data_IF_913756961656
#
_entry.id   IF_913756961656
#
_cell.length_a   1.000
_cell.length_b   1.000
_cell.length_c   1.000
_cell.angle_alpha   90.00
_cell.angle_beta   90.00
_cell.angle_gamma   90.00
#
_symmetry.space_group_name_H-M   'P 1'
#
loop_
_entity.id
_entity.type
_entity.pdbx_description
1 polymer ?
#
# COMPACT_ATOMS: atom_id res chain seq x y z
N UNK A 1 11.88 -9.70 -10.13
CA UNK A 1 12.02 -9.89 -11.39
C UNK A 1 12.16 -8.79 -12.43
N UNK A 2 10.54 -8.50 -13.13
CA UNK A 2 10.69 -7.67 -14.45
C UNK A 2 11.27 -6.40 -13.76
N UNK A 3 10.35 -5.05 -12.33
CA UNK A 3 11.00 -4.45 -11.90
C UNK A 3 12.75 -4.17 -12.13
N UNK A 4 13.21 -5.42 -11.31
CA UNK A 4 15.10 -5.15 -11.21
C UNK A 4 15.31 -5.53 -12.24
N UNK A 5 15.07 -6.32 -13.71
CA UNK A 5 15.53 -5.88 -14.82
C UNK A 5 15.42 -4.90 -15.46
N UNK A 6 14.24 -3.94 -15.39
CA UNK A 6 13.95 -2.44 -15.78
C UNK A 6 14.28 -1.66 -14.91
N UNK A 7 15.33 -1.86 -13.68
CA UNK A 7 15.62 -0.80 -13.32
C UNK A 7 14.53 0.35 -11.94
N UNK A 8 13.12 -0.80 -11.85
CA UNK A 8 11.85 0.41 -11.26
C UNK A 8 11.86 -0.05 -10.03
N UNK A 9 11.86 1.21 -9.37
CA UNK A 9 11.71 0.97 -7.74
C UNK A 9 10.65 0.73 -7.32
N UNK A 10 10.08 0.21 -6.25
CA UNK A 10 8.93 -0.83 -5.91
C UNK A 10 8.81 -0.49 -4.11
N UNK A 11 7.92 -0.45 -3.90
CA UNK A 11 7.32 -0.67 -2.49
C UNK A 11 5.80 -1.43 -2.40
N UNK A 12 6.20 -2.63 -1.92
CA UNK A 12 4.93 -3.42 -2.10
C UNK A 12 4.75 -4.21 -0.14
N UNK A 13 3.63 -4.26 -0.28
CA UNK A 13 3.12 -4.68 1.16
C UNK A 13 3.38 -6.40 1.01
N UNK A 14 4.05 -6.82 1.77
CA UNK A 14 4.13 -8.06 2.28
C UNK A 14 3.30 -9.22 3.44
N UNK A 15 2.74 -10.05 3.18
CA UNK A 15 1.93 -10.86 3.70
C UNK A 15 2.63 -11.43 4.86
N UNK A 16 1.86 -11.00 6.32
CA UNK A 16 2.92 -11.57 7.58
C UNK A 16 2.90 -13.37 7.59
N UNK A 17 4.18 -13.48 7.89
CA UNK A 17 4.23 -14.84 8.22
C UNK A 17 5.23 -15.42 9.28
N UNK A 18 5.15 -16.77 9.91
CA UNK A 18 5.98 -17.29 11.23
C UNK A 18 7.26 -16.45 10.91
N UNK A 19 8.20 -16.61 10.23
CA UNK A 19 9.50 -16.57 9.95
C UNK A 19 10.00 -14.48 10.09
N UNK A 20 8.91 -13.99 9.20
CA UNK A 20 9.01 -12.50 9.16
C UNK A 20 8.71 -12.03 10.70
N UNK A 21 7.70 -12.74 11.40
CA UNK A 21 7.29 -12.84 12.86
C UNK A 21 8.33 -13.07 13.54
N UNK A 22 9.29 -13.91 13.82
CA UNK A 22 10.45 -14.35 14.45
C UNK A 22 11.51 -13.47 14.40
N UNK A 23 11.80 -13.28 13.02
CA UNK A 23 12.72 -11.97 12.54
C UNK A 23 12.52 -10.80 13.22
N UNK A 24 11.19 -10.09 13.49
CA UNK A 24 10.92 -9.05 14.36
C UNK A 24 10.98 -8.89 15.37
N UNK A 25 10.63 -10.12 16.70
CA UNK A 25 10.58 -10.93 17.93
C UNK A 25 11.25 -9.57 18.57
N UNK A 26 12.56 -9.02 18.69
CA UNK A 26 13.56 -8.50 19.39
C UNK A 26 12.75 -7.20 19.18
N UNK A 27 12.25 -6.81 18.02
CA UNK A 27 12.10 -5.20 17.96
C UNK A 27 10.19 -4.99 18.41
N UNK A 28 9.45 -5.87 18.43
CA UNK A 28 8.40 -6.44 19.08
C UNK A 28 7.98 -6.35 20.49
N UNK A 29 9.24 -6.68 20.92
CA UNK A 29 9.46 -6.68 22.58
C UNK A 29 9.49 -5.42 23.11
N UNK A 30 10.66 -4.92 22.54
CA UNK A 30 11.21 -3.56 22.90
C UNK A 30 9.79 -2.54 22.90
N UNK A 31 8.86 -2.44 21.23
CA UNK A 31 7.78 -1.78 21.47
C UNK A 31 6.49 -2.11 22.28
N UNK A 32 6.37 -3.49 22.71
CA UNK A 32 5.73 -3.69 23.71
C UNK A 32 5.98 -3.32 25.30
N UNK A 33 7.41 -3.24 25.62
CA UNK A 33 7.70 -2.70 26.66
C UNK A 33 7.75 -0.81 26.61
N UNK A 34 8.14 -0.25 25.74
CA UNK A 34 7.70 1.05 25.67
C UNK A 34 6.27 1.61 25.73
N UNK A 35 5.11 0.91 24.93
CA UNK A 35 3.92 0.85 25.05
C UNK A 35 3.24 0.67 26.63
N UNK A 36 4.05 -0.41 27.13
CA UNK A 36 3.81 -0.63 28.55
C UNK A 36 4.08 0.97 29.58
N UNK A 37 5.40 1.18 29.50
CA UNK A 37 5.89 2.63 30.07
C UNK A 37 4.93 3.51 30.05
N UNK A 38 4.43 3.91 28.64
CA UNK A 38 4.07 5.19 28.17
C UNK A 38 2.36 5.17 27.95
N UNK A 39 2.07 3.88 28.30
CA UNK A 39 0.56 3.93 28.10
C UNK A 39 0.17 4.20 26.52
N UNK A 40 0.99 4.46 25.42
CA UNK A 40 0.78 5.15 24.29
C UNK A 40 1.67 3.67 22.96
N UNK A 41 1.15 4.21 21.75
CA UNK A 41 1.26 3.29 21.35
C UNK A 41 3.12 3.16 20.70
N UNK A 42 3.19 1.97 20.70
CA UNK A 42 4.81 2.03 20.53
C UNK A 42 5.15 1.36 19.31
N UNK A 43 6.14 1.74 18.36
CA UNK A 43 6.66 1.59 17.31
C UNK A 43 8.25 1.56 17.14
N UNK A 44 8.77 0.36 16.34
CA UNK A 44 9.85 0.36 16.41
C UNK A 44 10.56 -0.47 14.46
N UNK A 45 11.24 -0.34 14.08
CA UNK A 45 11.56 -0.30 12.36
C UNK A 45 12.55 -1.75 12.48
N UNK A 46 12.69 -2.56 11.52
CA UNK A 46 13.59 -3.32 11.60
C UNK A 46 14.16 -3.39 9.66
N UNK A 47 15.16 -3.09 9.42
CA UNK A 47 15.87 -3.84 8.11
C UNK A 47 16.63 -4.72 8.35
N UNK A 48 16.10 -5.74 6.81
CA UNK A 48 16.52 -6.78 6.85
C UNK A 48 16.26 -7.48 5.59
N UNK A 49 17.37 -8.43 5.24
CA UNK A 49 17.49 -9.33 4.10
C UNK A 49 16.35 -10.67 4.33
N UNK A 50 15.60 -11.01 3.12
CA UNK A 50 14.61 -11.91 3.22
C UNK A 50 14.25 -12.82 1.99
N UNK A 51 14.51 -13.79 2.04
CA UNK A 51 13.67 -14.70 0.92
C UNK A 51 12.97 -16.13 1.13
N UNK A 52 11.95 -16.01 0.16
CA UNK A 52 10.75 -17.16 0.28
C UNK A 52 11.83 -18.11 0.18
N UNK A 53 11.36 -19.16 0.47
CA UNK A 53 12.23 -20.90 0.15
C UNK A 53 11.80 -21.38 -0.97
N UNK A 54 10.52 -20.83 -1.80
CA UNK A 54 10.28 -21.45 -3.49
C UNK A 54 10.41 -20.70 -3.73
N UNK A 55 9.16 -19.33 -3.75
CA UNK A 55 9.03 -17.98 -4.74
C UNK A 55 9.93 -17.17 -5.33
N UNK A 56 11.07 -16.80 -4.46
CA UNK A 56 11.95 -15.49 -4.86
C UNK A 56 13.08 -16.07 -5.49
N UNK A 57 13.27 -15.81 -6.45
CA UNK A 57 14.68 -16.13 -7.09
C UNK A 57 16.50 -15.78 -6.23
N UNK A 58 15.87 -14.61 -5.67
CA UNK A 58 17.05 -13.37 -5.06
C UNK A 58 16.54 -13.04 -3.27
N UNK A 59 17.49 -12.77 -2.80
CA UNK A 59 16.76 -11.81 -1.17
C UNK A 59 16.48 -10.66 -1.79
N UNK A 60 16.06 -10.13 -0.64
CA UNK A 60 15.16 -8.69 -1.42
C UNK A 60 15.30 -8.23 0.33
N UNK A 61 15.30 -6.69 0.17
CA UNK A 61 15.34 -6.16 1.13
C UNK A 61 14.10 -5.90 1.93
N UNK A 62 13.76 -6.31 3.02
CA UNK A 62 12.25 -6.21 3.77
C UNK A 62 12.39 -5.51 5.06
N UNK A 63 11.72 -4.49 5.36
CA UNK A 63 11.15 -3.25 6.42
C UNK A 63 10.57 -4.14 7.26
N UNK A 64 10.74 -3.89 8.29
CA UNK A 64 9.56 -5.00 9.22
C UNK A 64 9.28 -4.00 10.83
N UNK A 65 7.89 -3.01 10.42
CA UNK A 65 7.28 -2.75 11.43
C UNK A 65 6.60 -2.96 12.66
N UNK A 66 7.82 -2.95 13.86
CA UNK A 66 7.32 -3.70 15.01
C UNK A 66 6.26 -2.53 15.60
N UNK A 67 4.48 -2.86 16.20
CA UNK A 67 4.09 -1.61 16.68
C UNK A 67 3.19 -2.24 17.44
N UNK A 68 3.08 -1.76 18.66
CA UNK A 68 2.34 -2.39 19.48
C UNK A 68 1.17 -1.27 20.05
N UNK A 69 0.17 -1.57 20.12
CA UNK A 69 -0.92 -0.82 20.57
C UNK A 69 -1.54 -0.96 22.15
N UNK A 70 -2.15 -0.51 23.07
CA UNK A 70 -2.70 -0.80 24.27
C UNK A 70 -3.23 -2.62 24.25
N UNK A 71 -2.66 -3.42 24.40
CA UNK A 71 -2.89 -5.11 24.64
C UNK A 71 -3.51 -5.76 22.88
N UNK A 72 -2.51 -5.01 21.89
CA UNK A 72 -2.41 -5.45 20.50
C UNK A 72 -1.18 -5.54 20.23
N UNK A 73 -0.58 -6.47 19.28
CA UNK A 73 0.18 -6.85 18.65
C UNK A 73 0.16 -6.25 16.97
N UNK A 74 1.02 -5.55 16.84
CA UNK A 74 0.41 -5.04 15.27
C UNK A 74 1.36 -4.99 13.76
N UNK A 75 2.24 -6.22 13.80
CA UNK A 75 3.63 -6.30 12.79
C UNK A 75 3.23 -5.98 11.52
N UNK A 76 3.95 -5.31 10.73
CA UNK A 76 3.46 -5.32 9.21
C UNK A 76 4.69 -5.50 8.51
N UNK A 77 5.06 -5.64 7.33
CA UNK A 77 5.77 -5.97 6.70
C UNK A 77 6.02 -5.27 5.11
N UNK A 78 7.44 -4.42 4.70
CA UNK A 78 7.05 -4.26 3.30
C UNK A 78 8.28 -4.71 2.63
N UNK A 79 8.35 -4.79 1.58
CA UNK A 79 9.52 -5.30 0.61
C UNK A 79 9.81 -4.00 -0.69
N UNK A 80 11.20 -4.22 -0.47
CA UNK A 80 11.60 -2.92 -1.50
C UNK A 80 13.07 -3.58 -2.39
N UNK A 81 13.32 -2.97 -3.37
CA UNK A 81 14.14 -2.68 -4.33
C UNK A 81 15.19 -1.84 -4.10
N UNK A 82 14.36 -0.91 -3.42
CA UNK A 82 15.46 0.40 -3.01
C UNK A 82 16.39 0.46 -2.26
N UNK A 83 17.90 0.99 -2.00
CA UNK A 83 18.62 0.77 -0.96
C UNK A 83 18.57 1.54 -0.07
N UNK A 84 19.27 1.27 1.03
CA UNK A 84 18.96 1.99 2.26
C UNK A 84 19.82 3.61 2.14
N UNK A 85 20.68 3.83 1.38
CA UNK A 85 21.08 5.15 0.81
C UNK A 85 19.54 6.18 0.02
N UNK A 86 18.72 5.49 -0.81
CA UNK A 86 17.74 6.35 -1.12
C UNK A 86 17.03 6.51 0.03
N UNK A 87 16.53 5.57 0.85
CA UNK A 87 15.53 5.82 1.81
C UNK A 87 15.71 5.14 3.33
N UNK A 88 15.84 5.31 4.23
CA UNK A 88 16.03 4.76 5.65
C UNK A 88 14.48 3.63 5.90
N UNK A 89 14.22 2.95 7.17
CA UNK A 89 13.02 2.04 7.25
C UNK A 89 12.06 2.46 7.32
N UNK A 90 12.31 3.58 8.31
CA UNK A 90 11.28 4.39 8.78
C UNK A 90 10.58 5.58 7.78
N UNK A 91 11.69 6.38 7.18
CA UNK A 91 11.06 7.30 5.98
C UNK A 91 10.07 6.33 4.78
N UNK A 92 10.77 5.09 4.53
CA UNK A 92 9.92 4.09 3.37
C UNK A 92 8.75 3.58 3.77
N UNK A 93 8.84 3.34 5.24
CA UNK A 93 7.58 2.90 5.83
C UNK A 93 6.41 3.53 5.61
N UNK A 94 6.54 5.32 6.48
CA UNK A 94 5.52 6.33 6.73
C UNK A 94 5.61 7.15 5.87
N UNK A 95 6.84 7.62 4.91
CA UNK A 95 6.29 8.20 3.86
C UNK A 95 5.92 7.72 2.76
N UNK A 96 6.89 6.76 2.08
CA UNK A 96 6.50 6.15 0.81
C UNK A 96 5.46 5.13 0.76
N UNK A 97 5.46 3.97 1.30
CA UNK A 97 4.87 3.41 1.87
C UNK A 97 3.33 3.67 2.07
N UNK A 98 3.08 4.52 3.35
CA UNK A 98 1.43 5.24 4.09
C UNK A 98 1.19 6.11 2.89
N UNK A 99 1.88 6.91 2.34
CA UNK A 99 1.20 7.92 1.43
C UNK A 99 0.17 7.27 0.51
N UNK A 100 0.31 5.94 0.39
CA UNK A 100 -0.67 5.15 -0.57
C UNK A 100 -1.84 4.72 0.47
N UNK A 101 -1.78 4.86 1.50
CA UNK A 101 -2.93 4.97 2.05
C UNK A 101 -3.45 6.31 2.29
N UNK A 102 -2.89 7.17 2.42
CA UNK A 102 -3.65 8.75 2.41
C UNK A 102 -4.46 9.21 1.37
N UNK A 103 -3.74 8.76 -0.05
CA UNK A 103 -4.31 8.54 -1.40
C UNK A 103 -5.85 7.97 -1.26
N UNK A 104 -6.08 6.93 -0.48
CA UNK A 104 -7.07 6.00 -0.33
C UNK A 104 -7.87 6.85 0.76
N UNK A 105 -7.68 7.19 2.05
CA UNK A 105 -8.30 7.94 2.78
C UNK A 105 -8.82 9.15 2.64
N UNK A 106 -7.74 9.93 1.63
CA UNK A 106 -8.73 11.14 0.94
C UNK A 106 -9.71 11.58 -0.06
N UNK A 107 -9.39 9.88 -0.93
CA UNK A 107 -10.54 9.29 -1.81
C UNK A 107 -11.64 8.89 -1.10
N UNK A 108 -11.62 8.61 -0.17
CA UNK A 108 -13.11 8.00 0.72
C UNK A 108 -13.27 9.60 1.76
N UNK A 109 -12.33 9.88 2.18
CA UNK A 109 -13.35 10.88 3.76
C UNK A 109 -14.05 12.14 2.43
N UNK A 110 -13.26 12.42 1.19
CA UNK A 110 -14.15 13.17 0.69
C UNK A 110 -15.57 12.97 -0.18
N UNK A 111 -15.93 11.62 -0.55
CA UNK A 111 -16.79 11.20 -0.58
C UNK A 111 -18.04 11.29 0.30
N UNK A 112 -17.54 11.47 2.06
CA UNK A 112 -18.47 11.79 2.91
C UNK A 112 -18.83 13.36 3.49
N UNK A 113 -17.88 14.34 2.66
CA UNK A 113 -18.22 15.97 2.74
C UNK A 113 -18.66 15.95 1.40
N UNK A 114 -20.10 16.75 1.42
CA UNK A 114 -20.46 17.59 0.63
C UNK A 114 -19.79 18.85 -0.20
N UNK A 115 -19.71 18.63 -1.83
CA UNK A 115 -18.27 18.84 -2.54
C UNK A 115 -18.59 20.42 -2.16
N UNK A 116 -17.16 20.97 -1.70
CA UNK A 116 -16.79 22.28 -1.66
C UNK A 116 -15.71 22.63 -2.71
N UNK A 117 -16.46 23.57 -3.35
CA UNK A 117 -15.84 24.02 -4.85
C UNK A 117 -14.45 23.88 -4.78
N UNK A 118 -14.18 23.23 -5.24
CA UNK A 118 -11.99 23.22 -5.66
C UNK A 118 -12.01 23.64 -6.91
N UNK A 119 -11.58 24.56 -7.46
CA UNK A 119 -11.65 25.13 -8.85
C UNK A 119 -10.25 24.68 -9.22
N UNK A 120 -9.71 23.11 -9.39
CA UNK A 120 -8.43 23.59 -9.98
C UNK A 120 -8.31 22.37 -10.76
N UNK A 121 -7.50 22.10 -12.15
CA UNK A 121 -7.87 21.37 -12.88
C UNK A 121 -7.48 19.44 -12.52
N UNK A 122 -6.81 19.59 -11.61
CA UNK A 122 -6.51 18.11 -10.67
C UNK A 122 -7.25 17.72 -10.06
N UNK A 123 -8.52 17.99 -9.57
CA UNK A 123 -9.72 17.49 -9.60
C UNK A 123 -10.61 16.93 -10.01
N UNK A 124 -10.55 17.47 -11.41
CA UNK A 124 -11.82 16.86 -12.68
C UNK A 124 -11.28 15.53 -12.77
N UNK A 125 -9.83 15.19 -12.88
CA UNK A 125 -9.37 14.28 -13.62
C UNK A 125 -9.33 12.83 -11.85
N UNK A 126 -9.50 13.31 -11.11
CA UNK A 126 -9.81 12.43 -9.94
C UNK A 126 -11.02 12.30 -9.69
N UNK A 127 -11.93 13.06 -10.03
CA UNK A 127 -13.24 12.54 -9.85
C UNK A 127 -14.15 11.64 -11.14
N UNK A 128 -13.01 11.56 -12.37
CA UNK A 128 -13.64 10.26 -13.58
C UNK A 128 -13.35 9.51 -13.01
N UNK A 129 -12.21 9.40 -12.34
CA UNK A 129 -11.78 7.84 -11.90
C UNK A 129 -12.69 7.18 -11.03
N UNK A 130 -13.16 8.02 -9.55
CA UNK A 130 -14.31 7.29 -9.04
C UNK A 130 -15.47 7.48 -9.68
N UNK A 131 -16.00 7.83 -10.97
CA UNK A 131 -17.05 7.99 -11.24
C UNK A 131 -17.00 6.55 -11.94
N UNK A 132 -16.14 6.41 -12.71
CA UNK A 132 -15.86 4.51 -13.27
C UNK A 132 -15.76 3.94 -12.42
N UNK A 133 -15.37 4.25 -11.16
CA UNK A 133 -14.99 3.19 -10.07
C UNK A 133 -16.75 2.77 -9.17
N UNK A 134 -17.05 4.14 -8.86
CA UNK A 134 -18.71 3.85 -8.56
C UNK A 134 -19.82 3.56 -9.06
N UNK A 135 -19.59 4.37 -10.80
CA UNK A 135 -20.86 3.55 -11.71
C UNK A 135 -20.54 2.99 -12.48
N UNK A 136 -19.45 2.30 -12.70
CA UNK A 136 -18.78 1.14 -13.74
C UNK A 136 -18.75 0.11 -13.16
N UNK A 137 -18.19 0.09 -11.64
CA UNK A 137 -17.28 -1.50 -11.07
C UNK A 137 -16.08 -1.40 -11.53
N UNK A 138 -15.31 -0.41 -12.14
CA UNK A 138 -14.53 -0.59 -12.16
C UNK A 138 -13.30 -0.93 -11.73
N UNK A 139 -13.32 -1.39 -10.28
CA UNK A 139 -12.39 -1.16 -8.98
C UNK A 139 -12.72 -2.91 -8.87
N UNK A 140 -13.60 -3.80 -9.56
CA UNK A 140 -14.38 -5.39 -9.28
C UNK A 140 -13.47 -6.11 -10.51
N UNK A 141 -12.03 -6.22 -10.44
CA UNK A 141 -11.37 -7.05 -11.16
C UNK A 141 -11.23 -8.61 -10.56
N UNK A 142 -12.57 -9.41 -10.80
CA UNK A 142 -12.80 -10.37 -10.03
C UNK A 142 -12.68 -12.15 -10.48
N UNK A 143 -11.94 -11.27 -12.00
CA UNK A 143 -11.53 -12.20 -12.87
C UNK A 143 -10.28 -13.31 -12.56
N UNK A 144 -10.44 -14.67 -12.61
CA UNK A 144 -9.33 -15.39 -12.42
C UNK A 144 -8.22 -15.27 -13.65
N UNK A 145 -8.22 -14.49 -14.15
CA UNK A 145 -7.19 -14.22 -15.73
C UNK A 145 -6.71 -12.66 -15.54
N UNK A 146 -5.57 -11.94 -16.06
CA UNK A 146 -5.31 -10.80 -16.10
C UNK A 146 -5.82 -10.51 -16.96
N UNK A 147 -5.92 -11.19 -18.12
CA UNK A 147 -6.43 -10.85 -19.61
C UNK A 147 -7.93 -10.43 -19.17
N UNK A 148 -8.99 -10.95 -19.02
CA UNK A 148 -10.30 -10.66 -18.22
C UNK A 148 -10.26 -9.62 -17.33
N UNK A 149 -9.47 -9.41 -16.51
CA UNK A 149 -9.66 -8.26 -15.95
C UNK A 149 -9.00 -6.74 -16.79
N UNK A 150 -8.19 -7.43 -17.25
CA UNK A 150 -7.99 -5.58 -18.90
C UNK A 150 -9.12 -5.58 -19.57
N UNK A 151 -10.04 -6.46 -20.22
CA UNK A 151 -11.12 -6.20 -20.70
C UNK A 151 -11.78 -5.90 -20.35
N UNK A 152 -12.36 -6.05 -18.87
CA UNK A 152 -13.26 -5.64 -18.18
C UNK A 152 -13.10 -3.93 -18.33
N UNK A 153 -11.91 -3.54 -17.39
CA UNK A 153 -11.25 -2.39 -17.39
C UNK A 153 -11.81 -1.24 -18.63
N UNK A 154 -11.28 -2.20 -19.79
CA UNK A 154 -11.17 -1.13 -21.31
C UNK A 154 -12.87 -0.77 -21.44
N UNK A 155 -13.86 -2.16 -21.62
CA UNK A 155 -14.85 -2.10 -21.04
C UNK A 155 -16.03 -0.80 -20.29
N UNK A 156 -15.46 -0.42 -18.64
CA UNK A 156 -15.85 0.01 -18.17
C UNK A 156 -15.63 1.65 -18.55
N UNK A 157 -13.81 1.46 -19.43
CA UNK A 157 -13.43 2.77 -19.88
C UNK A 157 -14.39 3.41 -21.02
N UNK A 158 -14.71 2.42 -21.86
CA UNK A 158 -15.41 3.15 -23.23
C UNK A 158 -16.92 3.20 -22.50
N UNK A 159 -17.31 2.59 -21.84
CA UNK A 159 -18.96 2.84 -21.51
C UNK A 159 -19.09 3.96 -20.63
N UNK A 160 -17.75 4.47 -20.07
CA UNK A 160 -17.58 5.68 -19.34
C UNK A 160 -17.88 7.06 -20.02
N UNK A 161 -16.80 6.87 -21.42
CA UNK A 161 -16.32 8.18 -22.20
C UNK A 161 -18.02 8.29 -23.05
N UNK A 162 -18.82 6.66 -23.61
CA UNK A 162 -19.98 6.95 -23.71
C UNK A 162 -21.07 7.51 -23.03
N UNK A 163 -20.73 7.26 -22.04
CA UNK A 163 -21.90 8.11 -21.29
C UNK A 163 -21.61 9.64 -20.64
N UNK A 164 -20.10 10.05 -21.12
CA UNK A 164 -19.87 11.14 -20.80
C UNK A 164 -20.41 12.12 -21.86
N UNK A 165 -20.19 11.68 -23.29
CA UNK A 165 -20.68 11.76 -24.59
C UNK A 165 -22.10 12.01 -24.69
N UNK A 166 -22.74 11.51 -24.49
CA UNK A 166 -24.42 11.26 -24.38
C UNK A 166 -24.75 12.68 -23.15
N UNK A 167 -23.89 13.18 -21.98
CA UNK A 167 -24.57 14.46 -21.62
C UNK A 167 -24.23 16.07 -21.99
#
# INVERSE_FOLDING_TARGET
AWCETNDVGYVLGLARNKRLQQALGKEMEEARLACERTGETARCFRDFRYRTRKSWSCERRVIGKAEYLPGKANPRFVITNLSTRDADAQHLYEDLYCARGEMEKFIGNEFSRKPRRCEAQGCAEQNRIKEQQLGLFADRTSSATLRANQLRLYFSSFAYVLLHGLR
#
